data_IF_180095563909
#
_entry.id   IF_180095563909
#
_cell.length_a   1.000
_cell.length_b   1.000
_cell.length_c   1.000
_cell.angle_alpha   90.00
_cell.angle_beta   90.00
_cell.angle_gamma   90.00
#
_symmetry.space_group_name_H-M   'P 1'
#
loop_
_entity.id
_entity.type
_entity.pdbx_description
1 polymer ?
#
# COMPACT_ATOMS: atom_id res chain seq x y z
N UNK A 1 -2.33 -11.31 2.55
CA UNK A 1 -2.69 -10.51 2.39
C UNK A 1 -2.68 -9.49 4.00
N UNK A 2 -3.51 -10.40 5.04
CA UNK A 2 -3.07 -9.73 6.21
C UNK A 2 -1.65 -10.51 7.19
N UNK A 3 -0.89 -11.08 6.59
CA UNK A 3 0.36 -11.03 7.79
C UNK A 3 0.77 -9.75 6.73
N UNK A 4 0.84 -9.20 6.40
CA UNK A 4 1.84 -7.61 6.15
C UNK A 4 1.53 -6.79 7.49
N UNK A 5 0.35 -6.31 7.32
CA UNK A 5 0.32 -5.28 8.93
C UNK A 5 0.22 -6.67 10.04
N UNK A 6 0.63 -7.57 10.23
CA UNK A 6 0.85 -8.56 11.27
C UNK A 6 2.55 -8.39 11.47
N UNK A 7 3.01 -8.29 10.41
CA UNK A 7 4.41 -8.42 10.56
C UNK A 7 5.14 -6.92 10.78
N UNK A 8 4.51 -5.66 10.34
CA UNK A 8 4.39 -4.27 11.00
C UNK A 8 4.29 -4.16 12.07
N UNK A 9 3.29 -5.26 12.89
CA UNK A 9 2.92 -5.15 14.21
C UNK A 9 4.18 -5.89 14.97
N UNK A 10 4.50 -6.82 14.20
CA UNK A 10 5.72 -7.62 15.52
C UNK A 10 7.00 -6.49 15.15
N UNK A 11 7.18 -6.02 14.36
CA UNK A 11 8.20 -5.17 13.50
C UNK A 11 8.27 -4.33 14.79
N UNK A 12 7.30 -3.29 15.34
CA UNK A 12 7.46 -2.14 15.93
C UNK A 12 6.68 -2.42 17.77
N UNK A 13 6.70 -3.68 17.61
CA UNK A 13 6.52 -4.02 19.35
C UNK A 13 7.28 -5.08 19.81
N UNK A 14 7.74 -6.16 19.14
CA UNK A 14 8.85 -7.06 19.38
C UNK A 14 10.04 -7.06 18.51
N UNK A 15 10.06 -6.89 17.45
CA UNK A 15 11.63 -7.11 16.60
C UNK A 15 12.53 -5.91 17.18
N UNK A 16 11.84 -4.55 16.92
CA UNK A 16 12.63 -3.68 17.05
C UNK A 16 12.99 -2.71 18.80
N UNK A 17 12.81 -3.70 19.80
CA UNK A 17 12.49 -4.02 21.27
C UNK A 17 13.75 -4.68 21.36
N UNK A 18 13.57 -5.65 20.37
CA UNK A 18 14.49 -6.95 20.89
C UNK A 18 15.85 -6.31 20.60
N UNK A 19 16.39 -5.62 19.19
CA UNK A 19 17.15 -5.14 18.63
C UNK A 19 17.74 -4.29 19.89
N UNK A 20 17.02 -3.41 19.80
CA UNK A 20 17.92 -1.94 20.56
C UNK A 20 17.90 -2.17 22.14
N UNK A 21 17.33 -3.85 22.72
CA UNK A 21 17.93 -4.59 24.07
C UNK A 21 16.79 -3.65 25.13
N UNK A 22 16.02 -2.84 24.82
CA UNK A 22 14.84 -2.54 26.03
C UNK A 22 13.31 -2.31 25.30
N UNK A 23 12.48 -2.86 25.74
CA UNK A 23 11.12 -2.26 25.45
C UNK A 23 10.72 -0.97 25.75
N UNK A 24 11.36 -0.28 25.83
CA UNK A 24 11.16 1.24 26.25
C UNK A 24 11.25 1.64 25.08
N UNK A 25 11.47 1.33 24.26
CA UNK A 25 11.89 1.43 22.69
C UNK A 25 11.14 0.62 21.42
N UNK A 26 9.66 0.73 21.94
CA UNK A 26 8.92 0.07 21.36
C UNK A 26 7.86 1.00 21.08
N UNK A 27 6.99 1.28 19.92
CA UNK A 27 6.23 1.91 19.86
C UNK A 27 5.10 2.35 21.02
N UNK A 28 4.76 3.72 21.57
CA UNK A 28 3.61 3.54 22.52
C UNK A 28 2.45 3.25 21.90
N UNK A 29 1.62 3.40 22.83
CA UNK A 29 0.06 2.51 22.52
C UNK A 29 -1.03 4.40 22.82
N UNK A 30 -0.59 4.78 21.82
CA UNK A 30 -1.03 6.01 22.04
C UNK A 30 -0.63 7.14 20.55
N UNK A 31 -1.70 8.00 19.98
CA UNK A 31 -1.18 9.48 18.67
C UNK A 31 0.71 9.74 19.34
N UNK A 32 0.27 10.64 20.05
CA UNK A 32 1.30 11.06 20.28
C UNK A 32 2.40 10.20 20.17
N UNK A 33 2.86 8.98 21.14
CA UNK A 33 3.47 8.38 21.09
C UNK A 33 4.06 7.64 20.07
N UNK A 34 3.26 7.72 18.77
CA UNK A 34 3.45 6.89 17.30
C UNK A 34 4.17 8.31 17.46
N UNK A 35 4.01 9.27 16.79
CA UNK A 35 4.44 10.19 16.29
C UNK A 35 5.92 10.65 17.25
N UNK A 36 6.20 10.35 18.48
CA UNK A 36 7.75 10.44 19.35
C UNK A 36 8.14 9.37 18.99
N UNK A 37 7.94 8.27 19.02
CA UNK A 37 8.69 6.88 18.00
C UNK A 37 8.87 6.80 16.23
N UNK A 38 8.30 7.87 15.65
CA UNK A 38 8.55 7.46 14.51
C UNK A 38 9.77 9.23 14.20
N UNK A 39 9.65 9.77 14.72
CA UNK A 39 10.78 11.21 14.65
C UNK A 39 12.36 10.85 15.82
N UNK A 40 12.16 9.62 16.76
CA UNK A 40 13.29 9.19 17.41
C UNK A 40 14.01 8.35 16.60
N UNK A 41 12.99 7.45 15.69
CA UNK A 41 13.39 5.95 14.71
C UNK A 41 14.31 6.84 13.49
N UNK A 42 13.74 8.19 12.92
CA UNK A 42 14.15 8.66 11.94
C UNK A 42 15.88 9.47 12.28
N UNK A 43 15.71 10.32 13.54
CA UNK A 43 16.96 10.48 14.34
C UNK A 43 17.99 9.43 14.26
N UNK A 44 17.78 8.10 14.79
CA UNK A 44 18.41 6.89 14.97
C UNK A 44 19.26 6.21 13.58
N UNK A 45 18.05 6.53 12.77
CA UNK A 45 18.00 5.11 11.24
C UNK A 45 18.12 5.79 9.96
N UNK A 46 17.94 7.40 10.20
CA UNK A 46 17.74 8.13 9.09
C UNK A 46 16.93 6.87 7.80
N UNK A 47 15.47 6.68 8.48
CA UNK A 47 14.85 5.76 8.11
C UNK A 47 14.32 6.30 6.46
N UNK A 48 13.61 7.76 6.39
CA UNK A 48 13.16 8.42 5.25
C UNK A 48 14.61 8.05 4.18
N UNK A 49 15.70 7.73 4.86
CA UNK A 49 16.64 6.97 3.37
C UNK A 49 16.88 5.45 2.85
N UNK A 50 15.97 4.98 3.45
CA UNK A 50 16.24 3.22 3.38
C UNK A 50 15.42 2.98 2.34
N UNK A 51 15.29 1.81 1.33
CA UNK A 51 15.04 1.84 0.32
C UNK A 51 13.82 1.27 0.77
N UNK A 52 13.54 0.24 1.75
CA UNK A 52 12.52 -0.21 2.35
C UNK A 52 11.34 0.43 2.54
N UNK A 53 11.84 1.51 3.23
CA UNK A 53 10.50 2.34 3.83
C UNK A 53 10.14 3.28 2.79
N UNK A 54 11.15 3.63 1.61
CA UNK A 54 10.59 3.87 0.43
C UNK A 54 9.67 3.25 -0.35
N UNK A 55 9.69 1.81 -1.00
CA UNK A 55 9.53 0.79 -1.46
C UNK A 55 7.46 0.40 -0.42
N UNK A 56 7.91 0.70 1.19
CA UNK A 56 6.44 0.69 1.84
C UNK A 56 5.99 2.28 1.35
N UNK A 57 5.93 3.33 1.29
CA UNK A 57 5.40 4.94 0.97
C UNK A 57 4.68 4.49 -0.91
N UNK A 58 6.10 3.78 -1.56
CA UNK A 58 5.20 3.15 -2.89
C UNK A 58 3.95 2.30 -2.93
N UNK A 59 4.18 1.34 -1.84
CA UNK A 59 3.05 0.54 -1.52
C UNK A 59 1.77 0.93 -1.21
N UNK A 60 1.70 1.85 -0.30
CA UNK A 60 0.29 2.54 0.48
C UNK A 60 0.14 3.55 -0.33
N UNK A 61 0.53 4.58 -1.71
CA UNK A 61 -0.03 5.44 -2.21
C UNK A 61 -0.09 4.89 -3.19
N UNK A 62 0.40 3.87 -3.66
CA UNK A 62 -0.17 3.32 -4.84
C UNK A 62 -1.61 2.05 -4.60
N UNK A 63 -1.17 1.73 -3.46
CA UNK A 63 -2.61 1.21 -3.17
C UNK A 63 -3.91 2.08 -2.87
N UNK A 64 -3.85 3.21 -2.41
CA UNK A 64 -4.73 3.85 -2.20
C UNK A 64 -4.94 4.63 -3.83
N UNK A 65 -4.05 4.50 -4.77
CA UNK A 65 -4.47 5.54 -6.26
C UNK A 65 -5.10 3.69 -7.02
N UNK A 66 -4.92 2.72 -6.97
CA UNK A 66 -5.47 1.69 -7.55
C UNK A 66 -6.81 1.34 -7.06
N UNK A 67 -7.19 1.70 -5.41
CA UNK A 67 -8.12 1.33 -5.17
C UNK A 67 -8.95 2.27 -5.68
N UNK A 68 -8.82 4.05 -5.60
CA UNK A 68 -9.43 4.72 -6.28
C UNK A 68 -9.48 4.55 -7.80
N UNK A 69 -8.87 4.25 -8.29
CA UNK A 69 -8.66 3.36 -10.11
C UNK A 69 -9.72 2.30 -10.48
N UNK A 70 -9.90 1.32 -9.03
CA UNK A 70 -10.77 0.37 -9.41
C UNK A 70 -11.73 0.53 -9.29
N UNK A 71 -12.66 1.16 -8.36
CA UNK A 71 -13.37 1.73 -7.87
C UNK A 71 -14.55 2.57 -8.97
N UNK A 72 -13.72 3.62 -9.58
CA UNK A 72 -14.06 4.24 -10.53
C UNK A 72 -14.29 3.82 -12.15
N UNK A 73 -13.41 3.28 -12.23
CA UNK A 73 -13.99 2.15 -13.53
C UNK A 73 -14.76 1.39 -13.17
N UNK A 74 -14.94 0.57 -11.77
CA UNK A 74 -16.30 -0.53 -12.37
C UNK A 74 -17.64 0.47 -11.97
N UNK A 75 -17.39 1.71 -11.05
CA UNK A 75 -18.78 2.39 -11.31
C UNK A 75 -19.16 3.20 -12.21
N UNK A 76 -17.83 3.45 -13.36
CA UNK A 76 -18.40 4.02 -14.61
C UNK A 76 -19.07 3.23 -15.76
N UNK A 77 -18.61 1.55 -15.70
CA UNK A 77 -18.77 0.66 -16.28
C UNK A 77 -20.27 -0.19 -15.93
N UNK A 78 -20.90 0.17 -14.98
CA UNK A 78 -22.07 -0.57 -14.93
C UNK A 78 -23.17 -1.10 -15.56
N UNK A 79 -23.79 -1.56 -15.59
CA UNK A 79 -24.90 -2.35 -16.76
C UNK A 79 -25.94 -1.91 -16.25
N UNK A 80 -26.82 -1.09 -16.91
CA UNK A 80 -28.10 0.12 -16.21
C UNK A 80 -28.95 -0.95 -16.42
N UNK A 81 -29.36 -1.26 -14.86
CA UNK A 81 -30.68 -1.60 -14.42
C UNK A 81 -31.61 -1.45 -13.16
N UNK A 82 -31.34 -0.01 -13.33
CA UNK A 82 -32.24 1.37 -12.40
C UNK A 82 -33.13 2.12 -13.07
N UNK A 83 -33.93 2.42 -12.35
CA UNK A 83 -34.03 4.15 -12.91
C UNK A 83 -33.45 5.22 -12.47
N UNK A 84 -33.59 7.01 -13.02
CA UNK A 84 -32.73 7.86 -12.09
C UNK A 84 -33.23 8.21 -11.33
N UNK A 85 -34.49 8.11 -10.31
CA UNK A 85 -35.11 7.95 -9.18
C UNK A 85 -34.23 7.05 -7.98
N UNK A 86 -34.00 5.77 -8.40
CA UNK A 86 -33.58 5.19 -7.60
C UNK A 86 -31.72 4.39 -7.48
N UNK A 87 -31.32 4.42 -6.70
CA UNK A 87 -29.79 3.78 -6.41
C UNK A 87 -29.31 3.02 -7.58
N UNK A 88 -28.62 3.18 -8.01
CA UNK A 88 -27.69 2.26 -9.31
C UNK A 88 -26.87 0.90 -8.11
N UNK A 89 -27.22 1.18 -6.77
CA UNK A 89 -26.86 0.06 -6.20
C UNK A 89 -27.51 -1.14 -6.17
N UNK A 90 -29.10 -0.87 -6.55
CA UNK A 90 -30.26 -1.83 -6.67
C UNK A 90 -30.48 -2.63 -7.71
N UNK A 91 -29.61 -1.87 -8.40
CA UNK A 91 -29.16 -3.16 -9.61
C UNK A 91 -28.46 -4.18 -9.26
N UNK A 92 -27.42 -4.50 -8.38
CA UNK A 92 -26.79 -5.34 -8.01
C UNK A 92 -27.74 -6.07 -7.25
N UNK A 93 -28.06 -7.98 -7.37
CA UNK A 93 -28.88 -8.56 -6.50
C UNK A 93 -27.48 -9.53 -6.01
N UNK A 94 -27.55 -9.53 -4.68
CA UNK A 94 -26.45 -10.38 -4.31
C UNK A 94 -26.92 -11.88 -4.14
N UNK A 95 -25.98 -12.26 -4.89
CA UNK A 95 -25.68 -14.06 -5.50
C UNK A 95 -25.96 -14.31 -7.00
N UNK A 96 -26.24 -13.41 -7.37
CA UNK A 96 -26.73 -13.19 -8.92
C UNK A 96 -25.53 -13.57 -9.70
N UNK A 97 -25.29 -14.76 -10.69
CA UNK A 97 -24.84 -15.58 -11.60
C UNK A 97 -24.10 -14.31 -12.59
N UNK A 98 -24.57 -12.98 -13.01
CA UNK A 98 -23.93 -12.47 -14.22
C UNK A 98 -23.28 -11.03 -13.35
N UNK A 99 -21.74 -10.74 -14.24
CA UNK A 99 -21.31 -9.71 -13.77
C UNK A 99 -22.29 -8.36 -13.83
N UNK A 100 -22.53 -7.60 -12.97
CA UNK A 100 -22.65 -6.16 -12.84
C UNK A 100 -22.25 -5.01 -13.24
N UNK A 101 -20.77 -5.03 -14.31
CA UNK A 101 -20.27 -4.10 -14.94
C UNK A 101 -19.65 -4.70 -16.43
N UNK A 102 -19.35 -3.53 -17.11
CA UNK A 102 -18.59 -4.09 -18.33
C UNK A 102 -17.36 -3.64 -18.66
N UNK A 103 -16.62 -5.34 -17.91
CA UNK A 103 -15.21 -5.14 -18.45
C UNK A 103 -14.54 -4.77 -19.60
N UNK A 104 -15.12 -5.24 -20.33
CA UNK A 104 -14.88 -4.60 -21.88
C UNK A 104 -14.62 -3.05 -22.06
N UNK A 105 -15.93 -2.45 -21.91
CA UNK A 105 -15.78 -0.92 -21.86
C UNK A 105 -15.04 -0.17 -21.03
N UNK A 106 -14.73 -0.77 -19.51
CA UNK A 106 -13.53 -0.05 -18.36
C UNK A 106 -12.14 -0.81 -19.33
N UNK A 107 -11.88 -1.87 -20.06
CA UNK A 107 -10.38 -1.87 -20.10
C UNK A 107 -10.47 -1.32 -21.27
N UNK A 108 -11.24 -0.57 -22.22
CA UNK A 108 -11.25 -0.24 -24.07
C UNK A 108 -10.94 1.74 -22.94
N UNK A 109 -12.14 2.02 -22.15
CA UNK A 109 -11.65 3.61 -21.71
C UNK A 109 -10.60 3.48 -21.24
N UNK A 110 -9.56 3.01 -20.10
CA UNK A 110 -8.57 3.11 -19.55
C UNK A 110 -7.20 2.32 -20.97
N UNK A 111 -7.48 1.81 -21.65
CA UNK A 111 -6.63 1.56 -22.47
C UNK A 111 -6.55 2.38 -23.27
N UNK A 112 -7.19 3.34 -23.63
CA UNK A 112 -6.90 4.68 -24.36
C UNK A 112 -6.43 5.71 -23.43
N UNK A 113 -6.82 5.92 -21.99
CA UNK A 113 -6.42 6.89 -21.37
C UNK A 113 -4.57 6.82 -21.15
N UNK A 114 -4.28 5.84 -21.23
CA UNK A 114 -2.83 5.65 -20.86
C UNK A 114 -2.27 4.65 -22.26
N UNK A 115 -2.36 3.38 -22.33
CA UNK A 115 -1.80 2.85 -23.36
C UNK A 115 -2.51 1.18 -23.04
N UNK A 116 -2.91 0.62 -24.16
CA UNK A 116 -3.92 -0.12 -24.89
C UNK A 116 -3.09 -1.47 -23.90
N UNK A 117 -1.70 -1.73 -23.78
CA UNK A 117 -1.06 -2.66 -22.68
C UNK A 117 -1.34 -2.37 -21.24
N UNK A 118 -0.78 -1.29 -20.51
CA UNK A 118 -1.00 -0.48 -19.74
C UNK A 118 -2.21 -1.28 -18.62
N UNK A 119 -3.55 -1.64 -19.56
CA UNK A 119 -4.79 -1.93 -19.03
C UNK A 119 -4.93 -3.43 -18.90
N UNK A 120 -5.26 -4.15 -17.88
CA UNK A 120 -5.71 -5.07 -17.72
C UNK A 120 -7.30 -5.72 -18.39
N UNK A 121 -6.97 -6.29 -19.02
CA UNK A 121 -7.99 -6.98 -20.15
C UNK A 121 -8.98 -8.55 -18.97
N UNK A 122 -7.84 -9.41 -17.88
CA UNK A 122 -8.23 -9.95 -17.22
C UNK A 122 -8.30 -9.58 -16.20
N UNK A 123 -9.88 -10.06 -15.36
CA UNK A 123 -10.34 -9.67 -13.81
C UNK A 123 -9.15 -10.34 -13.32
N UNK A 124 -8.65 -12.13 -12.93
CA UNK A 124 -8.12 -12.58 -12.15
C UNK A 124 -6.72 -11.76 -11.93
N UNK A 125 -6.01 -11.39 -12.73
CA UNK A 125 -4.64 -10.75 -13.14
C UNK A 125 -4.39 -9.53 -12.45
N UNK A 126 -6.20 -8.28 -12.24
CA UNK A 126 -6.00 -7.44 -11.98
C UNK A 126 -6.19 -7.33 -10.57
N UNK A 127 -6.69 -8.24 -10.43
CA UNK A 127 -7.59 -8.77 -8.69
C UNK A 127 -6.21 -9.15 -7.91
N UNK A 128 -5.44 -9.85 -8.34
CA UNK A 128 -4.32 -10.31 -7.83
C UNK A 128 -3.11 -9.24 -7.54
N UNK A 129 -3.42 -8.03 -8.77
CA UNK A 129 -2.51 -7.11 -8.94
C UNK A 129 -2.94 -6.44 -7.63
N UNK A 130 -4.09 -5.71 -7.46
CA UNK A 130 -4.55 -5.03 -6.69
C UNK A 130 -4.22 -5.87 -5.10
N UNK A 131 -4.41 -6.88 -4.81
CA UNK A 131 -3.94 -7.40 -3.60
C UNK A 131 -2.50 -7.42 -3.08
N UNK A 132 -1.74 -7.52 -4.55
CA UNK A 132 0.24 -8.19 -4.22
C UNK A 132 0.50 -6.11 -4.10
N UNK A 133 0.45 -5.82 -4.86
CA UNK A 133 0.63 -4.73 -4.34
C UNK A 133 0.85 -3.78 -3.03
N UNK A 134 -0.22 -3.39 -2.18
CA UNK A 134 0.41 -3.05 -1.46
C UNK A 134 0.42 -4.06 -0.18
N UNK A 135 0.37 -5.24 -0.33
CA UNK A 135 0.84 -5.95 0.73
C UNK A 135 2.94 -6.17 0.06
N UNK A 136 3.19 -6.34 -0.98
CA UNK A 136 4.60 -6.39 -1.07
C UNK A 136 5.29 -5.09 -0.31
N UNK A 137 4.57 -3.96 -0.46
CA UNK A 137 4.90 -2.66 0.01
C UNK A 137 5.30 -2.55 1.72
N UNK A 138 4.49 -3.08 2.48
CA UNK A 138 4.37 -3.50 3.90
C UNK A 138 5.14 -4.35 4.00
N UNK A 139 4.91 -5.57 3.63
CA UNK A 139 6.15 -6.41 3.93
C UNK A 139 7.70 -6.00 3.51
N UNK A 140 7.95 -4.87 2.58
CA UNK A 140 9.52 -4.11 2.92
C UNK A 140 9.65 -3.33 3.82
N UNK A 141 8.12 -2.41 4.65
CA UNK A 141 8.02 -2.09 5.51
C UNK A 141 8.30 -2.20 6.73
N UNK A 142 7.90 -3.56 6.85
CA UNK A 142 7.83 -4.10 7.91
C UNK A 142 9.54 -4.90 8.39
N UNK A 143 10.17 -5.26 7.31
CA UNK A 143 11.45 -5.90 7.26
C UNK A 143 12.33 -4.54 7.10
N UNK A 144 11.81 -3.20 6.69
CA UNK A 144 12.90 -2.27 7.37
C UNK A 144 13.15 -1.92 8.85
N UNK A 145 12.04 -1.99 9.39
CA UNK A 145 12.33 -1.57 11.16
C UNK A 145 12.85 -2.89 11.29
N UNK A 146 12.51 -3.72 11.07
CA UNK A 146 13.13 -5.13 11.41
C UNK A 146 14.33 -5.11 11.73
N UNK A 147 15.21 -4.76 9.81
CA UNK A 147 16.87 -4.63 9.92
C UNK A 147 16.92 -3.43 10.69
N UNK A 148 16.43 -2.03 10.50
CA UNK A 148 17.10 -1.28 11.56
C UNK A 148 17.15 -1.26 13.15
N UNK A 149 16.16 -2.44 13.58
CA UNK A 149 16.08 -2.82 14.70
C UNK A 149 17.63 -3.52 15.05
N UNK A 150 18.69 -3.43 14.16
CA UNK A 150 19.75 -4.30 14.20
C UNK A 150 20.79 -3.08 13.57
N UNK A 151 20.44 -1.82 13.61
CA UNK A 151 21.28 -0.96 12.97
C UNK A 151 21.77 -0.68 11.98
N UNK A 152 21.13 -1.26 10.52
CA UNK A 152 21.50 -1.33 9.15
C UNK A 152 20.50 -0.29 8.47
N UNK A 153 21.04 0.64 8.53
CA UNK A 153 20.48 2.15 8.77
C UNK A 153 20.41 2.69 7.35
N UNK A 154 19.32 3.75 7.04
CA UNK A 154 18.86 4.31 5.72
C UNK A 154 20.55 4.81 4.66
N UNK A 155 20.56 4.93 3.76
CA UNK A 155 21.62 5.72 2.84
C UNK A 155 22.12 6.58 4.02
N UNK A 156 23.62 6.89 3.86
CA UNK A 156 24.48 8.07 4.34
C UNK A 156 25.01 8.67 3.29
N UNK A 157 24.59 9.65 2.64
CA UNK A 157 25.47 10.21 1.52
C UNK A 157 26.50 11.85 2.34
N UNK A 158 26.42 11.95 3.57
CA UNK A 158 27.31 13.21 4.01
C UNK A 158 28.83 13.07 3.79
N UNK A 159 28.86 14.43 2.99
CA UNK A 159 30.27 14.55 2.38
C UNK A 159 30.49 13.67 0.98
N UNK A 160 29.72 13.53 0.32
CA UNK A 160 29.29 12.63 -0.68
C UNK A 160 29.74 12.87 -2.34
N UNK A 161 30.04 14.38 -1.78
CA UNK A 161 30.52 15.38 -3.27
C UNK A 161 31.58 16.57 -2.97
N UNK A 162 32.88 16.44 -2.98
CA UNK A 162 33.88 16.98 -3.19
C UNK A 162 34.13 17.73 -4.73
N UNK A 163 34.70 19.08 -4.41
CA UNK A 163 35.09 19.76 -5.11
C UNK A 163 36.57 19.43 -5.82
N UNK A 164 37.46 19.51 -6.80
CA UNK A 164 38.43 19.34 -6.90
C UNK A 164 39.64 20.30 -6.32
#
# INVERSE_FOLDING_TARGET
AYSAPVAAASAVFLIYPLGQGSFSDGMPLGICGTFNFMLVFQAEHNILMHPFHQLGVAGVFGGSLFSAMHGSLVTSSLVRETTETESQNYGYKFGQEEETYNIVAAHGYFGRLIFQYASFNNSRSLHFFLAAWPVIGIWFTALGISTMAFNLNGFNFNQSVIDS
#
